data_IF_680546142667
#
_entry.id   IF_680546142667
#
_cell.length_a   1.000
_cell.length_b   1.000
_cell.length_c   1.000
_cell.angle_alpha   90.00
_cell.angle_beta   90.00
_cell.angle_gamma   90.00
#
_symmetry.space_group_name_H-M   'P 1'
#
loop_
_entity.id
_entity.type
_entity.pdbx_description
1 polymer ?
#
# COMPACT_ATOMS: atom_id res chain seq x y z
N UNK A 1 17.94 27.86 35.41
CA UNK A 1 17.01 26.74 35.39
C UNK A 1 16.20 27.12 34.00
N UNK A 2 16.08 26.91 33.76
CA UNK A 2 14.91 27.55 32.28
C UNK A 2 13.89 25.96 32.41
N UNK A 3 12.68 26.11 33.19
CA UNK A 3 11.16 24.90 33.01
C UNK A 3 11.30 24.89 31.26
N UNK A 4 11.36 23.70 31.04
CA UNK A 4 10.80 22.99 29.94
C UNK A 4 9.21 23.39 29.75
N UNK A 5 8.26 23.97 28.84
CA UNK A 5 6.44 23.91 29.32
C UNK A 5 5.81 22.38 28.85
N UNK A 6 5.58 21.83 29.52
CA UNK A 6 4.93 20.68 29.74
C UNK A 6 3.44 20.85 29.03
N UNK A 7 3.73 20.60 27.39
CA UNK A 7 2.88 20.25 26.63
C UNK A 7 1.57 19.38 27.07
N UNK A 8 0.73 19.51 26.82
CA UNK A 8 -0.18 18.77 27.61
C UNK A 8 -0.61 17.45 26.81
N UNK A 9 -0.68 16.23 27.57
CA UNK A 9 -0.93 15.02 26.14
C UNK A 9 -2.20 15.55 25.90
N UNK A 10 -2.38 15.14 24.93
CA UNK A 10 -3.95 14.88 24.71
C UNK A 10 -4.67 13.99 24.67
N UNK A 11 -5.43 13.80 25.32
CA UNK A 11 -6.29 12.92 26.28
C UNK A 11 -7.28 12.55 25.08
N UNK A 12 -7.66 12.46 24.29
CA UNK A 12 -8.92 12.25 23.54
C UNK A 12 -9.07 10.88 22.90
N UNK A 13 -9.74 9.72 23.94
CA UNK A 13 -9.96 8.24 23.38
C UNK A 13 -10.94 8.21 21.91
N UNK A 14 -10.40 8.91 20.87
CA UNK A 14 -10.88 7.77 19.33
C UNK A 14 -10.04 7.23 19.21
N UNK A 15 -10.45 6.20 19.26
CA UNK A 15 -8.95 5.31 18.45
C UNK A 15 -9.35 5.27 17.07
N UNK A 16 -8.34 5.93 16.72
CA UNK A 16 -7.74 6.30 15.37
C UNK A 16 -7.54 5.02 14.42
N UNK A 17 -8.44 4.96 13.50
CA UNK A 17 -7.94 4.14 12.18
C UNK A 17 -6.92 4.09 11.77
N UNK A 18 -5.82 3.29 11.81
CA UNK A 18 -5.43 3.20 11.00
C UNK A 18 -5.13 2.39 9.71
N UNK A 19 -4.50 3.49 8.40
CA UNK A 19 -4.95 3.25 6.66
C UNK A 19 -3.68 2.88 6.73
N UNK A 20 -3.66 1.24 5.69
CA UNK A 20 -2.22 0.46 5.81
C UNK A 20 -2.46 0.09 4.48
N UNK A 21 -1.78 0.66 2.89
CA UNK A 21 -1.96 0.66 1.32
C UNK A 21 -0.55 -0.62 1.52
N UNK A 22 -1.10 -1.37 0.64
CA UNK A 22 0.45 -2.33 0.16
C UNK A 22 0.23 -2.42 -1.15
N UNK A 23 0.82 -2.06 -1.91
CA UNK A 23 0.96 -2.45 -3.22
C UNK A 23 2.60 -3.24 -4.06
N UNK A 24 1.65 -4.05 -4.79
CA UNK A 24 2.90 -4.68 -5.73
C UNK A 24 3.41 -3.71 -6.88
N UNK A 25 4.75 -3.58 -6.81
CA UNK A 25 5.21 -2.27 -7.95
C UNK A 25 4.83 -2.56 -9.26
N UNK A 26 4.64 -1.67 -10.11
CA UNK A 26 4.25 -2.05 -11.54
C UNK A 26 5.17 -2.79 -12.04
N UNK A 27 4.33 -2.98 -13.30
CA UNK A 27 5.10 -3.64 -14.57
C UNK A 27 6.79 -3.31 -14.82
N UNK A 28 7.41 -3.91 -14.68
CA UNK A 28 9.05 -3.65 -14.72
C UNK A 28 9.11 -4.15 -15.83
N UNK A 29 10.45 -3.58 -16.71
CA UNK A 29 11.08 -4.33 -18.18
C UNK A 29 11.44 -5.94 -17.50
N UNK A 30 11.85 -6.43 -18.89
CA UNK A 30 12.43 -7.86 -18.59
C UNK A 30 14.00 -7.63 -18.72
N UNK A 31 14.52 -8.44 -17.92
CA UNK A 31 15.94 -8.47 -17.48
C UNK A 31 16.80 -8.68 -18.07
N UNK A 32 17.73 -7.35 -18.37
CA UNK A 32 18.38 -7.39 -19.81
C UNK A 32 20.10 -8.27 -19.39
N UNK A 33 20.72 -8.55 -20.08
CA UNK A 33 21.75 -9.59 -19.94
C UNK A 33 23.00 -9.23 -18.93
N UNK A 34 22.84 -7.67 -18.78
CA UNK A 34 23.67 -6.85 -18.09
C UNK A 34 23.49 -5.88 -17.19
N UNK A 35 22.32 -6.24 -16.93
CA UNK A 35 21.14 -5.52 -16.05
C UNK A 35 21.13 -6.62 -14.49
N UNK A 36 21.16 -5.69 -13.69
CA UNK A 36 21.25 -6.34 -11.77
C UNK A 36 19.26 -6.52 -12.13
N UNK A 37 18.52 -7.47 -11.82
CA UNK A 37 17.19 -7.48 -11.18
C UNK A 37 16.71 -6.58 -10.57
N UNK A 38 17.62 -6.03 -9.49
CA UNK A 38 17.36 -4.89 -8.89
C UNK A 38 17.34 -3.16 -9.87
N UNK A 39 17.62 -3.51 -10.75
CA UNK A 39 17.98 -2.08 -11.52
C UNK A 39 16.59 -1.55 -12.25
N UNK A 40 16.24 -2.99 -12.75
CA UNK A 40 15.40 -2.78 -13.49
C UNK A 40 14.30 -1.64 -13.42
N UNK A 41 14.03 -0.85 -14.56
CA UNK A 41 13.44 0.02 -14.18
C UNK A 41 11.54 -0.57 -14.78
N UNK A 42 10.22 0.79 -14.75
CA UNK A 42 9.50 0.11 -15.06
C UNK A 42 9.13 0.03 -16.28
N UNK A 43 8.25 -0.21 -16.97
CA UNK A 43 7.50 -0.17 -18.67
C UNK A 43 6.85 1.02 -18.89
N UNK A 44 6.79 1.66 -19.91
CA UNK A 44 5.63 2.57 -20.18
C UNK A 44 4.16 2.35 -19.54
N UNK A 45 4.17 1.05 -20.02
CA UNK A 45 3.02 0.65 -19.49
C UNK A 45 2.35 0.68 -17.53
N UNK A 46 3.76 0.00 -17.45
CA UNK A 46 3.69 0.27 -15.85
C UNK A 46 3.61 1.83 -15.22
N UNK A 47 4.14 2.72 -15.92
CA UNK A 47 4.22 4.01 -15.64
C UNK A 47 2.79 4.57 -15.68
N UNK A 48 1.94 4.16 -16.68
CA UNK A 48 0.58 4.67 -16.79
C UNK A 48 -0.53 4.15 -16.08
N UNK A 49 0.02 2.56 -15.85
CA UNK A 49 -0.78 2.24 -14.87
C UNK A 49 -0.63 2.91 -13.82
N UNK A 50 0.85 3.30 -12.89
CA UNK A 50 0.71 4.01 -11.58
C UNK A 50 0.26 5.22 -11.70
N UNK A 51 0.15 5.71 -12.79
CA UNK A 51 -0.66 7.35 -12.44
C UNK A 51 -1.76 7.14 -12.65
N UNK A 52 -2.43 6.11 -13.15
CA UNK A 52 -4.34 6.05 -12.79
C UNK A 52 -4.20 5.44 -11.65
N UNK A 53 -3.68 4.71 -11.27
CA UNK A 53 -3.61 4.14 -9.67
C UNK A 53 -3.61 5.70 -8.79
N UNK A 54 -2.46 6.28 -9.05
CA UNK A 54 -2.42 7.83 -8.05
C UNK A 54 -3.77 8.37 -8.22
N UNK A 55 -4.15 8.75 -9.47
CA UNK A 55 -5.49 9.43 -9.98
C UNK A 55 -6.62 8.60 -8.95
N UNK A 56 -6.37 7.53 -8.89
CA UNK A 56 -7.90 6.66 -8.43
C UNK A 56 -7.74 7.27 -6.99
N UNK A 57 -6.85 6.41 -6.06
CA UNK A 57 -6.29 6.77 -4.74
C UNK A 57 -6.67 8.18 -3.94
N UNK A 58 -6.30 9.28 -4.90
CA UNK A 58 -6.52 10.67 -5.04
C UNK A 58 -8.19 11.21 -5.24
N UNK A 59 -8.86 10.53 -6.27
CA UNK A 59 -10.26 10.56 -6.19
C UNK A 59 -11.06 10.27 -4.97
N UNK A 60 -10.56 9.25 -4.48
CA UNK A 60 -11.24 8.19 -2.87
C UNK A 60 -10.82 9.53 -1.63
N UNK A 61 -9.75 10.34 -1.97
CA UNK A 61 -9.61 10.96 -0.68
C UNK A 61 -8.68 10.20 0.12
N UNK A 62 -7.91 9.42 -0.30
CA UNK A 62 -6.70 8.55 0.23
C UNK A 62 -6.16 9.41 0.93
N UNK A 63 -5.03 9.46 2.33
CA UNK A 63 -4.02 10.09 2.88
C UNK A 63 -3.04 9.20 2.77
N UNK A 64 -1.58 9.75 2.59
CA UNK A 64 -0.24 8.69 3.04
C UNK A 64 0.26 10.01 3.76
N UNK A 65 0.40 9.17 5.10
CA UNK A 65 1.44 10.03 5.80
C UNK A 65 3.14 9.72 5.51
N UNK A 66 3.54 8.13 5.37
CA UNK A 66 4.61 7.91 5.31
C UNK A 66 4.70 6.97 3.95
N UNK A 67 5.57 6.87 3.44
CA UNK A 67 5.71 5.63 2.15
C UNK A 67 7.08 4.98 2.98
N UNK A 68 7.31 4.20 2.76
CA UNK A 68 7.46 2.99 3.22
C UNK A 68 7.84 1.62 1.49
N UNK A 69 9.21 1.80 1.02
CA UNK A 69 9.40 0.96 -0.20
C UNK A 69 10.79 0.73 -0.26
N UNK A 70 10.61 -0.74 -0.77
CA UNK A 70 11.85 -1.72 -1.38
C UNK A 70 12.32 -0.52 -1.90
N UNK A 71 13.99 -0.55 -1.89
CA UNK A 71 15.05 0.03 -2.50
C UNK A 71 15.19 -0.16 -4.14
N UNK A 72 14.76 -1.54 -4.35
CA UNK A 72 14.78 -1.79 -5.88
C UNK A 72 14.20 -0.69 -7.14
N UNK A 73 14.67 -0.37 -8.24
CA UNK A 73 14.58 1.26 -8.94
C UNK A 73 13.07 0.67 -9.23
N UNK A 74 12.50 -0.24 -9.81
CA UNK A 74 11.03 -0.22 -10.07
C UNK A 74 9.93 -0.57 -8.80
N UNK A 75 10.35 -0.37 -7.93
CA UNK A 75 9.45 -0.34 -6.45
C UNK A 75 9.66 1.23 -6.17
N UNK A 76 11.13 2.03 -6.07
CA UNK A 76 11.25 3.38 -5.96
C UNK A 76 10.32 4.27 -7.36
N UNK A 77 10.87 3.75 -8.06
CA UNK A 77 9.97 4.52 -9.47
C UNK A 77 8.10 4.52 -9.50
N UNK A 78 7.60 3.22 -8.77
CA UNK A 78 6.24 3.35 -8.56
C UNK A 78 6.20 4.02 -7.46
N UNK A 79 6.53 4.38 -6.47
CA UNK A 79 6.79 5.25 -5.17
C UNK A 79 6.49 6.51 -5.50
N UNK A 80 7.59 7.01 -6.32
CA UNK A 80 7.52 8.34 -6.51
C UNK A 80 6.70 8.85 -7.67
N UNK A 81 6.43 8.11 -8.71
CA UNK A 81 5.23 8.00 -9.37
C UNK A 81 3.82 8.59 -8.23
N UNK A 82 3.39 7.85 -7.60
CA UNK A 82 2.08 7.38 -6.55
C UNK A 82 2.46 8.56 -5.97
N UNK A 83 3.47 9.04 -5.00
CA UNK A 83 3.71 10.15 -4.60
C UNK A 83 3.74 11.93 -5.31
N UNK A 84 3.86 11.91 -6.50
CA UNK A 84 3.99 12.67 -7.43
C UNK A 84 2.49 13.01 -8.16
N UNK A 85 1.77 11.79 -8.07
CA UNK A 85 0.42 12.11 -8.11
C UNK A 85 -0.84 12.38 -8.16
N UNK A 86 -0.53 12.14 -6.36
CA UNK A 86 -1.11 12.59 -4.96
C UNK A 86 -0.60 13.89 -4.51
N UNK A 87 0.31 14.49 -5.31
CA UNK A 87 1.13 15.23 -4.60
C UNK A 87 1.51 15.38 -3.10
N UNK A 88 1.69 14.27 -2.63
CA UNK A 88 2.42 13.86 -1.19
C UNK A 88 3.14 14.72 -0.48
N UNK A 89 3.73 15.10 0.50
CA UNK A 89 4.78 15.30 0.80
C UNK A 89 4.77 14.59 1.74
N UNK A 90 4.84 13.07 1.94
CA UNK A 90 4.88 12.29 3.18
C UNK A 90 6.73 11.99 3.23
N UNK A 91 7.09 11.36 4.15
CA UNK A 91 8.21 10.84 4.62
C UNK A 91 8.20 9.84 4.23
N UNK A 92 9.40 9.40 3.59
CA UNK A 92 9.89 8.05 2.83
C UNK A 92 11.03 7.65 2.98
N UNK A 93 11.25 6.36 3.31
CA UNK A 93 11.95 5.13 3.40
C UNK A 93 12.26 4.44 2.39
N UNK A 94 13.46 4.45 1.52
CA UNK A 94 13.65 3.19 0.64
C UNK A 94 14.64 1.93 1.47
N UNK A 95 13.77 0.65 1.42
CA UNK A 95 15.00 -0.36 2.39
C UNK A 95 15.47 -1.56 1.84
N UNK A 96 16.69 -2.01 1.73
CA UNK A 96 17.26 -2.79 0.94
C UNK A 96 16.85 -3.56 1.58
N UNK A 97 16.39 -3.94 2.98
CA UNK A 97 15.99 -5.42 3.35
C UNK A 97 14.38 -5.89 3.01
N UNK A 98 13.68 -5.01 1.94
CA UNK A 98 11.85 -5.14 1.47
C UNK A 98 12.47 -5.85 -0.02
N UNK A 99 13.90 -6.08 -0.50
CA UNK A 99 14.06 -6.66 -1.82
C UNK A 99 13.74 -8.25 -1.81
N UNK A 100 12.90 -8.24 -1.82
CA UNK A 100 12.58 -9.23 -2.55
C UNK A 100 11.75 -10.32 -1.22
N UNK A 101 11.47 -9.88 -0.38
CA UNK A 101 11.45 -9.77 1.30
C UNK A 101 10.53 -10.74 1.21
N UNK A 102 10.00 -11.96 2.51
CA UNK A 102 8.84 -12.41 2.63
C UNK A 102 7.90 -11.13 3.65
N UNK A 103 6.95 -11.79 3.77
CA UNK A 103 5.70 -11.01 4.44
C UNK A 103 5.85 -10.44 5.51
N UNK A 104 6.41 -11.18 6.52
CA UNK A 104 7.05 -10.53 7.66
C UNK A 104 7.92 -9.70 8.08
N UNK A 105 8.43 -9.40 6.68
CA UNK A 105 9.53 -8.33 6.98
C UNK A 105 8.68 -6.76 6.47
N UNK A 106 7.62 -7.05 5.44
CA UNK A 106 6.82 -5.54 5.30
C UNK A 106 5.69 -5.71 6.49
N UNK A 107 5.32 -6.83 6.83
CA UNK A 107 5.03 -6.41 8.37
C UNK A 107 5.76 -5.48 9.22
N UNK A 108 6.42 -6.39 9.56
CA UNK A 108 7.73 -5.56 10.40
C UNK A 108 8.06 -4.23 10.43
N UNK A 109 8.18 -3.97 8.83
CA UNK A 109 8.71 -2.33 8.26
C UNK A 109 7.70 -1.24 8.38
N UNK A 110 6.26 -1.86 8.93
CA UNK A 110 5.13 -0.84 8.87
C UNK A 110 5.20 -0.66 10.79
N UNK A 111 5.44 -2.01 11.29
CA UNK A 111 5.45 -1.96 12.66
C UNK A 111 6.64 -0.77 13.11
N UNK A 112 7.75 -0.87 12.54
CA UNK A 112 9.08 -0.79 13.02
C UNK A 112 9.62 1.15 12.64
N UNK A 113 8.73 1.40 11.64
CA UNK A 113 9.07 2.58 10.48
C UNK A 113 8.08 3.65 10.85
N UNK A 114 7.12 3.14 10.83
CA UNK A 114 5.74 4.48 11.47
C UNK A 114 5.61 4.88 12.48
N UNK A 115 5.26 6.33 12.89
CA UNK A 115 5.10 6.97 13.24
C UNK A 115 3.73 7.45 14.33
N UNK A 116 3.66 7.53 15.39
CA UNK A 116 2.57 7.46 16.06
C UNK A 116 1.72 8.37 16.11
N UNK A 117 2.01 9.34 15.30
CA UNK A 117 1.34 10.67 14.46
C UNK A 117 1.25 10.62 13.55
N UNK A 118 1.65 9.40 12.55
CA UNK A 118 0.84 9.36 11.86
C UNK A 118 -0.36 8.35 11.47
N UNK A 119 -1.20 8.41 10.79
CA UNK A 119 -2.62 7.92 10.54
C UNK A 119 -2.31 6.77 9.25
N UNK A 120 -1.67 7.06 8.44
CA UNK A 120 -1.53 6.11 7.17
C UNK A 120 -0.28 5.85 6.87
N UNK A 121 0.01 4.69 6.27
CA UNK A 121 1.07 3.88 5.90
C UNK A 121 1.11 3.22 4.00
N UNK A 122 2.04 4.20 3.21
CA UNK A 122 1.82 3.49 1.96
C UNK A 122 2.74 2.40 1.52
N UNK A 123 2.97 0.95 1.85
CA UNK A 123 4.18 0.11 1.31
C UNK A 123 4.27 -0.24 -0.16
N UNK A 124 5.64 -0.58 -0.44
CA UNK A 124 5.67 -1.03 -2.23
C UNK A 124 6.65 -1.99 -2.08
N UNK A 125 6.37 -2.92 -2.32
CA UNK A 125 7.22 -4.20 -2.48
C UNK A 125 7.14 -5.09 -3.87
N UNK A 126 7.15 -6.64 -3.38
CA UNK A 126 7.41 -7.85 -4.68
C UNK A 126 6.74 -8.78 -4.15
N UNK A 127 6.09 -9.32 -5.20
CA UNK A 127 5.72 -11.42 -5.10
C UNK A 127 6.95 -11.36 -4.68
N UNK A 128 7.02 -13.03 -4.02
CA UNK A 128 5.78 -13.54 -3.07
C UNK A 128 5.21 -12.75 -1.92
N UNK A 129 6.66 -11.60 -1.21
CA UNK A 129 5.96 -11.31 -0.24
C UNK A 129 4.98 -10.43 0.10
N UNK A 130 4.72 -9.29 -0.42
CA UNK A 130 3.02 -8.43 -0.66
C UNK A 130 2.30 -8.90 -0.61
N UNK A 131 2.06 -9.71 -2.28
CA UNK A 131 1.06 -10.81 -2.11
C UNK A 131 0.80 -11.98 -0.83
N UNK A 132 1.92 -12.49 -0.13
CA UNK A 132 1.39 -13.34 0.92
C UNK A 132 0.89 -12.63 2.22
N UNK A 133 1.49 -11.10 1.98
CA UNK A 133 0.70 -10.22 3.54
C UNK A 133 -0.91 -9.73 3.16
N UNK A 134 -1.11 -9.74 2.09
CA UNK A 134 -2.44 -9.46 1.28
C UNK A 134 -3.54 -10.35 2.01
N UNK A 135 -2.58 -11.74 1.03
CA UNK A 135 -3.58 -13.02 1.71
C UNK A 135 -3.89 -12.77 2.80
N UNK A 136 -2.83 -13.06 3.61
CA UNK A 136 -2.80 -13.25 5.22
C UNK A 136 -3.52 -12.55 5.80
N UNK A 137 -3.91 -11.29 5.88
CA UNK A 137 -4.34 -10.26 6.21
C UNK A 137 -5.97 -9.87 5.83
N UNK A 138 -6.12 -10.22 4.62
CA UNK A 138 -7.65 -10.59 4.41
C UNK A 138 -7.75 -11.44 4.18
N UNK A 139 -7.41 -12.75 4.73
CA UNK A 139 -7.67 -14.23 4.82
C UNK A 139 -8.83 -14.90 3.91
N UNK A 140 -7.80 -14.71 3.05
CA UNK A 140 -8.21 -15.22 1.82
C UNK A 140 -7.38 -15.28 0.44
N UNK A 141 -7.44 -16.32 -0.66
CA UNK A 141 -6.29 -16.25 -1.69
C UNK A 141 -6.85 -14.93 -2.44
N UNK A 142 -5.99 -13.92 -2.72
CA UNK A 142 -6.22 -13.17 -3.80
C UNK A 142 -4.84 -13.07 -5.06
N UNK A 143 -5.38 -12.89 -5.93
CA UNK A 143 -4.73 -12.61 -7.21
C UNK A 143 -4.19 -11.35 -7.30
N UNK A 144 -2.59 -11.15 -6.86
CA UNK A 144 -1.84 -9.08 -6.95
C UNK A 144 -0.89 -9.33 -8.25
N UNK A 145 -1.67 -9.06 -8.90
CA UNK A 145 -0.81 -8.21 -10.28
C UNK A 145 0.28 -7.25 -10.21
N UNK A 146 0.82 -6.83 -10.75
CA UNK A 146 1.52 -5.83 -11.01
C UNK A 146 0.68 -4.33 -10.80
N UNK A 147 1.25 -3.26 -10.00
CA UNK A 147 0.11 -2.44 -9.69
C UNK A 147 -0.83 -2.50 -8.87
N UNK A 148 -1.28 -3.68 -8.62
CA UNK A 148 -2.28 -3.86 -7.21
C UNK A 148 -2.01 -3.07 -5.99
N UNK A 149 -3.10 -2.66 -5.77
CA UNK A 149 -3.04 -1.80 -4.28
C UNK A 149 -4.07 -2.60 -2.88
N UNK A 150 -3.78 -2.65 -2.71
CA UNK A 150 -4.87 -3.23 -1.26
C UNK A 150 -4.95 -2.08 -0.18
N UNK A 151 -5.89 -1.75 0.24
CA UNK A 151 -6.51 -0.65 1.27
C UNK A 151 -6.48 -2.02 2.59
N UNK A 152 -5.86 -1.45 3.96
CA UNK A 152 -6.17 -2.11 5.09
C UNK A 152 -6.91 -0.93 6.08
N UNK A 153 -7.80 -1.43 6.69
CA UNK A 153 -7.96 -0.32 8.11
C UNK A 153 -7.96 -1.17 9.65
N UNK A 154 -6.96 -0.77 10.49
CA UNK A 154 -6.48 -1.49 11.60
C UNK A 154 -7.21 -0.39 13.21
N UNK A 155 -7.56 -0.97 13.78
CA UNK A 155 -8.22 -0.13 15.03
C UNK A 155 -7.40 -0.41 16.30
N UNK A 156 -5.61 -1.17 15.31
CA UNK A 156 -4.79 -1.19 16.63
C UNK A 156 -4.56 0.74 17.44
N UNK A 157 -3.91 0.50 18.53
CA UNK A 157 -4.03 1.66 19.07
C UNK A 157 -2.46 2.06 18.84
N UNK A 158 -1.38 1.68 18.44
CA UNK A 158 -0.33 1.45 18.14
C UNK A 158 0.14 0.89 16.76
N UNK A 159 0.79 1.42 15.81
CA UNK A 159 1.92 0.98 14.82
C UNK A 159 2.20 -0.32 15.14
N UNK A 160 3.09 -0.34 16.32
CA UNK A 160 3.58 -1.75 16.80
C UNK A 160 2.34 -2.94 16.98
N UNK A 161 1.10 -2.53 17.06
CA UNK A 161 0.28 -3.55 16.94
C UNK A 161 -0.91 -4.29 15.87
N UNK A 162 -0.29 -3.14 14.61
CA UNK A 162 -0.60 -3.16 13.43
C UNK A 162 0.06 -4.29 12.89
N UNK A 163 -0.50 -5.70 13.48
CA UNK A 163 -0.64 -6.91 12.71
C UNK A 163 -1.52 -7.88 12.80
N UNK A 164 -1.52 -9.03 12.20
CA UNK A 164 -2.54 -9.87 12.01
C UNK A 164 -2.74 -11.02 13.46
N UNK A 165 -3.17 -10.78 14.61
CA UNK A 165 -3.34 -11.22 15.78
C UNK A 165 -4.87 -11.88 16.20
N UNK A 166 -4.80 -12.39 17.43
CA UNK A 166 -6.29 -12.92 17.54
C UNK A 166 -7.50 -11.89 18.16
N UNK A 167 -6.63 -10.41 18.20
CA UNK A 167 -7.35 -9.47 19.02
C UNK A 167 -7.64 -8.64 17.55
N UNK A 168 -6.02 -7.56 16.66
CA UNK A 168 -6.41 -7.36 15.64
C UNK A 168 -6.28 -7.64 14.10
N UNK A 169 -6.70 -7.48 13.31
CA UNK A 169 -6.82 -8.31 12.29
C UNK A 169 -7.04 -6.88 11.33
N UNK A 170 -6.58 -6.79 10.71
CA UNK A 170 -6.72 -5.52 9.64
C UNK A 170 -7.45 -5.83 8.61
N UNK A 171 -8.80 -5.21 8.43
CA UNK A 171 -9.15 -5.20 7.45
C UNK A 171 -9.03 -4.93 6.37
N UNK A 172 -9.28 -5.74 4.86
CA UNK A 172 -9.75 -5.18 3.79
C UNK A 172 -10.88 -4.29 3.32
N UNK A 173 -10.43 -2.86 2.66
CA UNK A 173 -11.61 -1.90 2.95
C UNK A 173 -11.15 -1.91 1.14
N UNK A 174 -10.44 -1.88 0.47
CA UNK A 174 -10.24 -1.32 -1.04
C UNK A 174 -9.13 -2.62 -1.56
N UNK A 175 -9.62 -3.13 -2.91
CA UNK A 175 -8.57 -3.46 -3.66
C UNK A 175 -8.63 -3.29 -4.77
N UNK A 176 -7.23 -2.31 -5.67
CA UNK A 176 -7.16 -1.94 -6.61
C UNK A 176 -6.51 -2.91 -7.81
N UNK A 177 -6.86 -2.43 -8.90
CA UNK A 177 -6.04 -3.59 -9.96
C UNK A 177 -5.87 -2.85 -11.27
N UNK A 178 -4.93 -2.61 -11.57
CA UNK A 178 -5.05 -1.95 -13.25
C UNK A 178 -5.84 -0.35 -12.86
N UNK A 179 -5.30 0.35 -11.83
CA UNK A 179 -5.64 1.77 -11.20
C UNK A 179 -7.52 1.88 -11.46
N UNK A 180 -8.20 0.69 -11.39
CA UNK A 180 -9.73 0.38 -11.24
C UNK A 180 -9.94 -0.02 -9.46
N UNK A 181 -10.98 0.36 -9.24
CA UNK A 181 -11.46 -0.71 -7.97
C UNK A 181 -12.00 -1.92 -8.10
N UNK A 182 -11.07 -3.06 -7.75
CA UNK A 182 -11.89 -4.32 -8.11
C UNK A 182 -12.54 -4.95 -7.04
N UNK A 183 -12.32 -4.45 -5.78
CA UNK A 183 -13.19 -4.51 -4.56
C UNK A 183 -13.16 -3.51 -3.77
N UNK A 184 -14.03 -3.57 -2.90
CA UNK A 184 -16.02 -3.80 -3.19
C UNK A 184 -16.65 -3.84 -4.75
N UNK A 185 -17.05 -4.82 -5.25
CA UNK A 185 -17.71 -4.93 -6.56
C UNK A 185 -18.87 -3.93 -6.66
N UNK A 186 -18.82 -2.52 -6.99
CA UNK A 186 -20.01 -1.69 -7.36
C UNK A 186 -21.18 -2.19 -7.44
N UNK A 187 -22.03 -2.76 -6.91
CA UNK A 187 -23.16 -3.05 -6.93
C UNK A 187 -24.86 -2.87 -7.61
N UNK A 188 -24.14 -1.35 -8.52
CA UNK A 188 -24.32 -0.43 -9.32
C UNK A 188 -24.36 -0.54 -10.76
N UNK A 189 -23.61 -1.68 -11.04
CA UNK A 189 -23.89 -1.40 -12.41
C UNK A 189 -24.09 -3.31 -12.58
N UNK A 190 -25.78 -3.45 -12.62
CA UNK A 190 -26.67 -4.40 -13.25
C UNK A 190 -26.41 -4.55 -14.39
N UNK A 191 -25.72 -6.26 -15.19
CA UNK A 191 -25.26 -6.64 -16.13
C UNK A 191 -26.72 -6.38 -16.80
N UNK A 192 -26.45 -5.88 -18.29
CA UNK A 192 -28.13 -5.77 -19.15
C UNK A 192 -28.02 -7.11 -19.12
N UNK A 193 -29.23 -7.62 -19.24
CA UNK A 193 -30.18 -8.83 -19.66
C UNK A 193 -29.65 -9.26 -21.12
N UNK A 194 -29.26 -10.00 -21.18
CA UNK A 194 -29.27 -10.54 -22.58
C UNK A 194 -30.43 -11.04 -23.04
N UNK A 195 -30.77 -10.68 -24.17
CA UNK A 195 -32.33 -10.88 -24.96
C UNK A 195 -32.49 -12.31 -25.08
N UNK A 196 -33.66 -12.86 -24.52
CA UNK A 196 -33.66 -14.23 -24.73
C UNK A 196 -34.36 -14.15 -26.27
N UNK A 197 -33.11 -15.38 -26.42
CA UNK A 197 -33.40 -15.40 -28.29
C UNK A 197 -34.93 -16.46 -28.12
N UNK A 198 -36.14 -16.16 -28.70
CA UNK A 198 -37.19 -16.42 -29.10
C UNK A 198 -36.69 -17.19 -30.41
#
# INVERSE_FOLDING_TARGET
>A
MTSVPNRPRRSNGSNAIKTILLMRHAKAAAEEPHESDFQRCLTEDGIRTTCETAATLLSHGIRIDRIISSAAERTRQTADLIAAGMQLTAARMDLDELYLAPAKKFERAICDYSLEDESSVFVVGHNPGIAGLICDWADQSLSVPTATVAVFESSADTWHDVRRTKVHIPKLVCLLQHGKVAWPHDQTTSDPELPEKS
#
